data_IF_018743688763
#
_entry.id   IF_018743688763
#
_cell.length_a   1.000
_cell.length_b   1.000
_cell.length_c   1.000
_cell.angle_alpha   90.00
_cell.angle_beta   90.00
_cell.angle_gamma   90.00
#
_symmetry.space_group_name_H-M   'P 1'
#
loop_
_entity.id
_entity.type
_entity.pdbx_description
1 polymer ?
#
# COMPACT_ATOMS: atom_id res chain seq x y z
N UNK A 1 -18.50 8.43 13.58
CA UNK A 1 -17.67 8.43 12.51
C UNK A 1 -17.96 6.96 11.96
N UNK A 2 -18.12 6.56 10.77
CA UNK A 2 -18.56 5.45 9.96
C UNK A 2 -17.08 5.20 9.50
N UNK A 3 -16.40 3.47 9.73
CA UNK A 3 -15.22 2.81 9.70
C UNK A 3 -15.77 2.57 8.11
N UNK A 4 -14.78 3.03 7.01
CA UNK A 4 -14.08 2.45 5.77
C UNK A 4 -13.29 1.56 5.26
N UNK A 5 -12.75 1.35 6.34
CA UNK A 5 -11.34 0.05 5.89
C UNK A 5 -10.46 -0.29 7.19
N UNK A 6 -10.86 -1.51 7.47
CA UNK A 6 -10.44 -1.96 8.94
C UNK A 6 -9.25 -3.07 7.84
N UNK A 7 -7.60 -2.92 8.04
CA UNK A 7 -6.70 -3.74 7.73
C UNK A 7 -5.53 -3.78 7.79
N UNK A 8 -4.50 -4.24 6.77
CA UNK A 8 -3.19 -3.32 6.75
C UNK A 8 -2.30 -2.75 5.43
N UNK A 9 -1.41 -2.67 5.57
CA UNK A 9 -0.82 -1.74 4.05
C UNK A 9 0.34 -1.46 4.50
N UNK A 10 1.32 -2.64 3.88
CA UNK A 10 3.01 -2.32 4.32
C UNK A 10 3.05 -1.35 2.78
N UNK A 11 3.88 -0.35 2.70
CA UNK A 11 4.83 0.10 1.76
C UNK A 11 6.11 0.03 1.26
N UNK A 12 6.56 -0.35 0.07
CA UNK A 12 7.80 -0.01 -0.31
C UNK A 12 7.90 1.25 -1.42
N UNK A 13 8.83 2.04 -1.09
CA UNK A 13 9.15 3.09 -2.34
C UNK A 13 10.65 3.15 -2.85
N UNK A 14 10.29 2.97 -4.09
CA UNK A 14 12.30 2.72 -5.12
C UNK A 14 12.60 3.76 -5.59
N UNK A 15 13.98 4.21 -5.18
CA UNK A 15 14.60 5.87 -5.58
C UNK A 15 15.25 5.26 -6.35
N UNK A 16 15.75 6.20 -7.81
CA UNK A 16 16.32 6.43 -8.80
C UNK A 16 17.04 7.76 -8.66
N UNK A 17 18.10 8.21 -8.67
CA UNK A 17 18.96 9.35 -9.14
C UNK A 17 18.19 10.17 -8.39
N UNK A 18 17.57 10.03 -7.02
CA UNK A 18 17.06 10.88 -6.09
C UNK A 18 15.26 11.31 -6.83
N UNK A 19 14.77 10.57 -7.44
CA UNK A 19 13.29 10.06 -7.76
C UNK A 19 13.00 9.34 -7.47
N UNK A 20 11.45 9.11 -7.21
CA UNK A 20 11.00 8.06 -7.28
C UNK A 20 10.78 7.33 -8.50
N UNK A 21 11.33 6.19 -8.24
CA UNK A 21 11.23 4.90 -9.94
C UNK A 21 9.83 4.43 -9.97
N UNK A 22 9.38 3.44 -8.25
CA UNK A 22 8.64 2.87 -8.10
C UNK A 22 7.72 3.23 -6.72
N UNK A 23 6.59 2.61 -6.60
CA UNK A 23 5.90 2.61 -5.00
C UNK A 23 5.00 1.47 -4.92
N UNK A 24 5.08 0.06 -4.39
CA UNK A 24 3.90 -0.93 -3.82
C UNK A 24 3.65 -0.65 -2.76
N UNK A 25 1.92 -0.76 -2.71
CA UNK A 25 1.08 -0.73 -1.50
C UNK A 25 0.20 -1.94 -1.63
N UNK A 26 0.75 -3.03 -0.08
CA UNK A 26 0.15 -4.14 -0.53
C UNK A 26 -0.68 -4.43 0.67
N UNK A 27 -2.32 -4.47 0.39
CA UNK A 27 -3.26 -4.64 1.06
C UNK A 27 -3.77 -6.06 1.51
N UNK A 28 -3.92 -5.82 2.77
CA UNK A 28 -4.72 -6.68 3.76
C UNK A 28 -6.34 -5.76 4.02
N UNK A 29 -7.45 -6.13 3.46
CA UNK A 29 -8.51 -5.45 3.62
C UNK A 29 -9.22 -6.72 4.36
N UNK A 30 -9.55 -6.94 5.99
CA UNK A 30 -9.90 -7.91 7.01
C UNK A 30 -11.73 -7.42 6.92
N UNK A 31 -11.86 -5.74 6.87
CA UNK A 31 -13.37 -5.74 6.40
C UNK A 31 -13.23 -4.36 5.58
N UNK A 32 -13.66 -3.88 4.48
CA UNK A 32 -13.72 -2.32 4.27
C UNK A 32 -15.42 -2.56 3.24
N UNK A 33 -15.59 -1.39 2.28
CA UNK A 33 -16.79 -1.38 2.12
C UNK A 33 -16.89 -1.71 0.77
N UNK A 34 -15.71 -2.20 -0.09
CA UNK A 34 -15.62 -3.01 -1.17
C UNK A 34 -15.31 -4.42 -1.29
N UNK A 35 -15.51 -4.52 0.02
CA UNK A 35 -15.16 -6.34 0.26
C UNK A 35 -13.81 -6.39 1.13
N UNK A 36 -14.06 -7.61 1.63
CA UNK A 36 -12.24 -8.21 2.25
C UNK A 36 -11.81 -8.73 0.86
N UNK A 37 -10.42 -8.79 1.67
CA UNK A 37 -9.54 -9.65 0.28
C UNK A 37 -7.91 -8.79 0.73
N UNK A 38 -7.15 -8.98 -0.43
CA UNK A 38 -6.28 -8.69 -0.35
C UNK A 38 -5.43 -7.86 -2.09
N UNK A 39 -4.91 -6.73 -1.98
CA UNK A 39 -4.07 -6.83 -3.16
C UNK A 39 -3.00 -6.32 -3.37
N UNK A 40 -2.06 -6.14 -4.28
CA UNK A 40 -1.11 -5.21 -4.46
C UNK A 40 -1.03 -3.68 -5.44
N UNK A 41 -1.07 -2.68 -4.64
CA UNK A 41 -1.20 -1.61 -5.98
C UNK A 41 0.28 -0.87 -6.13
N UNK A 42 0.44 -1.23 -7.49
CA UNK A 42 1.44 -0.57 -7.58
C UNK A 42 2.02 0.57 -8.82
N UNK A 43 2.56 1.68 -8.52
CA UNK A 43 3.05 2.80 -9.68
C UNK A 43 4.75 2.00 -10.02
N UNK A 44 4.72 2.01 -10.89
CA UNK A 44 6.33 1.77 -12.22
C UNK A 44 6.13 2.27 -13.43
N UNK A 45 6.74 3.17 -13.25
CA UNK A 45 6.96 3.85 -14.85
C UNK A 45 6.17 4.46 -15.37
N UNK A 46 5.33 5.36 -14.68
CA UNK A 46 4.07 6.16 -14.60
C UNK A 46 2.83 5.63 -14.96
N UNK A 47 2.90 4.42 -14.88
CA UNK A 47 1.59 3.47 -14.88
C UNK A 47 1.35 2.47 -13.47
N UNK A 48 -0.18 3.22 -13.12
CA UNK A 48 -0.91 2.81 -12.00
C UNK A 48 -1.31 1.12 -12.21
N UNK A 49 -0.91 0.06 -11.80
CA UNK A 49 -1.64 -1.48 -11.78
C UNK A 49 -1.85 -1.40 -10.68
N UNK A 50 -2.99 -2.54 -10.45
CA UNK A 50 -4.10 -3.00 -9.17
C UNK A 50 -4.40 -4.77 -9.47
N UNK A 51 -3.53 -5.72 -8.53
CA UNK A 51 -3.49 -6.90 -8.82
C UNK A 51 -3.95 -7.40 -7.41
N UNK A 52 -5.30 -8.18 -7.30
CA UNK A 52 -5.86 -9.00 -6.59
C UNK A 52 -6.85 -9.67 -7.28
N UNK A 53 -7.29 -10.67 -6.20
CA UNK A 53 -8.78 -11.83 -6.85
C UNK A 53 -10.03 -11.10 -7.45
N UNK A 54 -10.05 -9.80 -6.24
CA UNK A 54 -11.31 -9.02 -6.58
C UNK A 54 -11.09 -7.90 -7.27
N UNK A 55 -11.57 -7.19 -8.23
CA UNK A 55 -11.30 -6.22 -9.08
C UNK A 55 -11.99 -5.23 -8.90
N UNK A 56 -12.99 -5.12 -8.01
CA UNK A 56 -13.53 -3.98 -7.39
C UNK A 56 -12.85 -3.25 -6.62
N UNK A 57 -12.08 -4.91 -5.35
CA UNK A 57 -11.32 -4.16 -4.35
C UNK A 57 -10.02 -3.30 -4.51
N UNK A 58 -9.69 -3.82 -5.51
CA UNK A 58 -8.14 -3.66 -6.06
C UNK A 58 -8.50 -2.22 -6.36
N UNK A 59 -9.24 -2.27 -7.53
CA UNK A 59 -9.52 -0.84 -7.87
C UNK A 59 -9.93 0.10 -6.96
N UNK A 60 -10.78 -0.42 -5.78
CA UNK A 60 -10.84 0.85 -4.85
C UNK A 60 -9.77 1.77 -4.29
N UNK A 61 -8.94 0.35 -3.70
CA UNK A 61 -7.84 0.38 -3.18
C UNK A 61 -6.92 1.70 -3.86
N UNK A 62 -6.78 1.15 -4.68
CA UNK A 62 -5.70 2.02 -5.54
C UNK A 62 -6.25 3.30 -6.17
N UNK A 63 -7.95 3.43 -6.22
CA UNK A 63 -8.20 5.08 -6.93
C UNK A 63 -8.77 5.36 -5.42
N UNK A 64 -9.23 4.95 -4.64
CA UNK A 64 -9.96 6.00 -3.33
C UNK A 64 -8.94 6.30 -1.90
N UNK A 65 -8.18 5.06 -1.85
CA UNK A 65 -6.37 5.39 -0.92
C UNK A 65 -5.37 5.81 -1.68
N UNK A 66 -4.90 4.79 -2.17
CA UNK A 66 -3.35 4.97 -2.80
C UNK A 66 -2.68 5.87 -3.60
N UNK A 67 -3.55 6.81 -4.48
CA UNK A 67 -3.54 7.59 -5.14
C UNK A 67 -3.39 8.88 -3.84
N UNK A 68 -3.91 9.09 -3.44
CA UNK A 68 -4.04 9.90 -1.86
C UNK A 68 -2.55 9.74 -1.04
N UNK A 69 -1.83 9.06 -1.03
CA UNK A 69 -0.68 8.90 -0.13
C UNK A 69 0.56 9.61 -0.66
N UNK A 70 0.94 9.73 0.62
CA UNK A 70 2.72 11.18 0.62
C UNK A 70 3.10 10.51 -0.71
N UNK A 71 3.24 9.10 -0.82
CA UNK A 71 4.42 8.23 -0.66
C UNK A 71 3.99 8.39 -2.40
N UNK A 72 3.08 8.81 -2.96
CA UNK A 72 2.97 8.99 -4.79
C UNK A 72 2.37 10.03 -4.78
N UNK A 73 2.51 11.44 -3.69
CA UNK A 73 2.06 12.26 -4.70
C UNK A 73 2.82 13.46 -5.44
N UNK A 74 2.24 14.15 -6.64
CA UNK A 74 2.85 14.42 -7.37
C UNK A 74 3.71 13.63 -8.73
N UNK A 75 3.21 12.31 -8.29
CA UNK A 75 3.79 10.96 -9.73
C UNK A 75 2.04 11.22 -10.29
N UNK A 76 2.40 10.51 -11.46
CA UNK A 76 1.26 10.66 -12.52
C UNK A 76 0.69 9.36 -12.15
N UNK A 77 -1.29 9.69 -11.93
CA UNK A 77 -1.54 8.47 -11.26
C UNK A 77 -2.70 8.21 -12.40
N UNK A 78 -2.50 7.31 -13.41
CA UNK A 78 -3.23 7.13 -14.39
C UNK A 78 -4.44 6.26 -14.00
N UNK A 79 -5.43 6.11 -14.69
CA UNK A 79 -6.82 5.13 -14.13
C UNK A 79 -6.12 3.50 -14.14
N UNK A 80 -5.98 2.84 -12.86
CA UNK A 80 -5.19 1.59 -12.62
C UNK A 80 -5.76 0.65 -13.48
N UNK A 81 -4.83 0.01 -14.07
CA UNK A 81 -4.76 -1.18 -15.16
C UNK A 81 -5.09 -2.40 -13.83
N UNK A 82 -6.51 -3.26 -13.78
CA UNK A 82 -6.80 -3.96 -12.95
C UNK A 82 -6.31 -5.23 -13.32
N UNK A 83 -5.36 -6.16 -12.63
CA UNK A 83 -4.68 -7.61 -13.14
C UNK A 83 -6.05 -8.82 -12.20
N UNK A 84 -6.48 -9.61 -12.57
CA UNK A 84 -7.37 -10.46 -11.38
C UNK A 84 -6.24 -11.29 -11.12
N UNK A 85 -5.92 -11.56 -10.24
CA UNK A 85 -4.81 -12.57 -10.13
C UNK A 85 -4.78 -13.03 -7.95
N UNK A 86 -5.01 -14.41 -8.04
CA UNK A 86 -4.55 -14.53 -6.62
C UNK A 86 -3.20 -13.54 -5.97
N UNK A 87 -3.53 -13.07 -4.58
CA UNK A 87 -1.94 -12.29 -3.85
C UNK A 87 -2.13 -13.21 -2.42
N UNK A 88 -0.59 -14.22 -2.63
CA UNK A 88 -0.19 -14.39 -1.46
C UNK A 88 0.82 -13.46 -0.71
N UNK A 89 0.66 -13.61 0.42
CA UNK A 89 1.06 -12.58 1.53
C UNK A 89 1.60 -13.31 3.01
N UNK A 90 2.77 -13.16 3.03
CA UNK A 90 3.15 -13.18 4.83
C UNK A 90 3.63 -12.21 5.29
N UNK A 91 2.63 -11.57 6.28
CA UNK A 91 3.15 -10.60 7.27
C UNK A 91 3.29 -10.80 8.54
N UNK A 92 4.37 -10.83 9.04
CA UNK A 92 5.03 -10.83 10.33
C UNK A 92 5.34 -9.61 10.54
N UNK A 93 4.91 -8.94 11.55
CA UNK A 93 5.51 -7.70 12.34
C UNK A 93 6.88 -7.78 12.89
N UNK A 94 7.63 -8.59 12.84
CA UNK A 94 9.10 -8.93 13.23
C UNK A 94 9.72 -9.45 12.26
N UNK A 95 9.59 -10.63 11.45
CA UNK A 95 10.39 -10.65 10.12
C UNK A 95 9.99 -9.86 9.02
N UNK A 96 9.19 -9.14 9.19
CA UNK A 96 8.72 -8.36 7.86
C UNK A 96 7.32 -9.09 6.61
N UNK A 97 7.45 -8.72 5.05
CA UNK A 97 6.67 -9.43 4.37
C UNK A 97 7.30 -10.08 3.22
N UNK A 98 6.47 -10.99 2.87
CA UNK A 98 6.48 -11.49 1.88
C UNK A 98 4.97 -11.36 0.89
N UNK A 99 5.08 -10.23 -0.34
CA UNK A 99 4.01 -10.67 -1.27
C UNK A 99 4.32 -11.28 -2.66
N UNK A 100 3.09 -11.79 -3.17
CA UNK A 100 3.20 -12.13 -4.57
C UNK A 100 2.27 -12.12 -5.56
N UNK A 101 1.83 -11.25 -6.42
CA UNK A 101 0.58 -11.00 -6.91
C UNK A 101 0.46 -10.80 -8.30
N UNK A 102 0.51 -11.84 -9.43
CA UNK A 102 0.78 -12.22 -10.88
C UNK A 102 2.06 -12.20 -11.11
N UNK A 103 2.80 -10.57 -11.85
CA UNK A 103 4.41 -10.90 -12.21
C UNK A 103 5.35 -10.02 -11.07
N UNK A 104 3.98 -9.29 -10.26
CA UNK A 104 4.69 -8.75 -8.97
C UNK A 104 5.41 -9.29 -7.59
N UNK A 105 6.31 -9.14 -7.07
CA UNK A 105 7.17 -9.53 -5.80
C UNK A 105 7.48 -8.45 -5.01
N UNK A 106 6.83 -8.24 -3.98
CA UNK A 106 7.43 -7.20 -2.65
C UNK A 106 7.83 -8.20 -1.85
N UNK A 107 9.23 -7.65 -1.53
CA UNK A 107 9.55 -8.14 -0.21
C UNK A 107 9.90 -6.88 1.05
N UNK A 108 9.94 -6.58 2.17
CA UNK A 108 10.40 -5.78 2.96
C UNK A 108 11.07 -6.27 4.38
N UNK A 109 12.08 -6.20 4.08
CA UNK A 109 13.03 -6.64 5.03
C UNK A 109 12.89 -6.43 6.60
N UNK A 110 12.45 -7.39 7.66
CA UNK A 110 12.67 -7.06 8.85
C UNK A 110 13.85 -7.03 9.42
N UNK A 111 14.21 -6.66 11.08
CA UNK A 111 12.90 -6.45 11.75
C UNK A 111 12.62 -5.47 11.85
N UNK A 112 11.44 -4.35 12.18
CA UNK A 112 11.25 -3.12 11.75
C UNK A 112 12.43 -2.07 12.94
N UNK A 113 12.81 -0.85 12.43
CA UNK A 113 13.37 0.16 12.86
C UNK A 113 12.66 0.53 14.75
N UNK A 114 11.55 0.31 14.43
CA UNK A 114 10.67 0.83 15.66
C UNK A 114 9.13 0.95 15.20
N UNK A 115 8.38 1.01 16.07
CA UNK A 115 6.90 0.57 15.86
C UNK A 115 6.52 1.85 16.93
N UNK A 116 5.39 2.26 15.96
CA UNK A 116 4.41 3.76 16.73
C UNK A 116 3.07 3.86 16.60
N UNK A 117 2.33 3.69 17.29
CA UNK A 117 0.94 4.02 17.52
C UNK A 117 0.61 5.40 16.53
N UNK A 118 -0.03 5.36 15.06
CA UNK A 118 -0.44 6.80 14.86
C UNK A 118 -1.81 7.21 14.58
N UNK A 119 -1.93 8.49 14.29
CA UNK A 119 -3.55 9.10 14.44
C UNK A 119 -3.14 10.22 13.46
N UNK A 120 -4.16 10.17 12.46
CA UNK A 120 -3.88 10.81 11.14
C UNK A 120 -5.84 11.78 11.43
N UNK A 121 -5.82 12.49 12.03
CA UNK A 121 -7.33 13.17 12.29
C UNK A 121 -7.97 13.51 10.74
N UNK A 122 -7.21 14.27 9.97
CA UNK A 122 -7.49 15.25 8.72
C UNK A 122 -6.98 14.48 7.61
N UNK A 123 -6.41 13.00 7.79
CA UNK A 123 -5.74 12.74 5.98
C UNK A 123 -6.47 12.87 4.53
N UNK A 124 -6.08 13.48 4.18
CA UNK A 124 -7.12 14.36 2.61
C UNK A 124 -7.06 12.95 1.77
N UNK A 125 -8.45 12.26 1.57
CA UNK A 125 -8.52 11.03 0.47
C UNK A 125 -9.69 11.74 -0.44
N UNK A 126 -8.87 12.64 -1.61
CA UNK A 126 -9.37 13.39 -2.68
C UNK A 126 -10.51 14.66 -2.42
N UNK A 127 -10.13 15.65 -1.05
CA UNK A 127 -10.42 16.53 -0.64
C UNK A 127 -11.76 16.05 0.56
N UNK A 128 -11.46 15.12 0.96
CA UNK A 128 -12.38 14.56 2.03
C UNK A 128 -11.58 14.14 3.17
N UNK A 129 -11.83 14.48 3.95
CA UNK A 129 -10.74 14.24 5.42
C UNK A 129 -11.25 13.13 5.86
N UNK A 130 -10.26 12.09 6.16
CA UNK A 130 -10.19 11.13 6.94
C UNK A 130 -10.05 10.55 8.06
N UNK A 131 -10.33 10.24 9.52
CA UNK A 131 -9.19 9.52 10.49
C UNK A 131 -8.83 8.27 10.24
N UNK A 132 -7.25 8.33 10.14
CA UNK A 132 -6.47 7.29 9.65
C UNK A 132 -6.46 7.07 11.38
N UNK A 133 -6.19 5.68 11.56
CA UNK A 133 -5.15 4.87 12.97
C UNK A 133 -4.50 3.83 12.41
N UNK A 134 -3.18 3.87 12.88
CA UNK A 134 -2.54 2.58 12.69
C UNK A 134 -1.25 2.03 13.65
N UNK A 135 -0.38 0.84 13.65
CA UNK A 135 0.65 0.83 13.51
C UNK A 135 1.73 0.78 12.94
N UNK A 136 2.70 1.80 13.00
CA UNK A 136 2.99 2.25 11.75
C UNK A 136 4.73 1.61 12.15
N UNK A 137 5.79 0.86 11.06
CA UNK A 137 6.56 0.21 11.59
C UNK A 137 8.05 0.45 10.40
N UNK A 138 8.21 1.08 10.32
CA UNK A 138 9.71 1.64 9.33
C UNK A 138 10.52 0.74 9.46
N UNK A 139 11.15 0.21 8.32
CA UNK A 139 11.96 -1.59 8.18
C UNK A 139 13.28 -0.53 7.19
N UNK A 140 14.37 -1.24 7.29
CA UNK A 140 15.40 -1.09 6.67
C UNK A 140 15.51 -0.79 4.99
N UNK A 141 15.08 -1.92 4.67
CA UNK A 141 14.94 -1.88 2.89
C UNK A 141 13.71 -3.05 2.88
N UNK A 142 13.43 -2.92 1.54
CA UNK A 142 12.87 -4.32 0.48
C UNK A 142 13.34 -4.49 -0.85
N UNK A 143 13.01 -5.27 -1.26
CA UNK A 143 12.90 -5.59 -2.91
C UNK A 143 11.72 -5.74 -3.38
N UNK A 144 11.27 -5.02 -4.83
CA UNK A 144 10.17 -5.51 -5.90
C UNK A 144 10.57 -5.73 -7.39
N UNK A 145 9.86 -6.72 -7.22
CA UNK A 145 10.20 -7.17 -8.67
C UNK A 145 9.25 -7.27 -9.78
N UNK A 146 9.38 -6.96 -11.00
CA UNK A 146 8.20 -7.03 -11.86
C UNK A 146 9.01 -7.93 -13.10
N UNK A 147 8.03 -8.38 -13.48
CA UNK A 147 8.13 -9.29 -14.75
C UNK A 147 9.46 -10.12 -14.59
N UNK A 148 9.59 -10.60 -13.06
CA UNK A 148 11.11 -11.61 -12.46
C UNK A 148 12.41 -10.74 -12.41
N UNK A 149 12.00 -9.24 -13.03
CA UNK A 149 13.02 -8.58 -12.55
C UNK A 149 13.25 -7.95 -11.88
N UNK A 150 14.41 -7.32 -10.98
CA UNK A 150 14.13 -6.06 -9.95
C UNK A 150 14.45 -5.08 -10.21
N UNK A 151 13.34 -3.95 -9.67
CA UNK A 151 13.32 -2.86 -9.74
C UNK A 151 14.79 -1.74 -9.44
N UNK A 152 15.77 -1.95 -10.68
CA UNK A 152 16.44 -0.78 -10.38
C UNK A 152 16.36 0.94 -9.19
N UNK A 153 16.98 0.63 -8.19
CA UNK A 153 16.88 2.04 -7.71
C UNK A 153 17.39 1.55 -6.04
N UNK A 154 17.06 2.55 -4.90
CA UNK A 154 17.42 2.24 -3.66
C UNK A 154 15.67 2.04 -3.34
N UNK A 155 15.77 0.98 -2.48
CA UNK A 155 14.59 0.75 -1.76
C UNK A 155 14.45 0.50 -0.02
N UNK A 156 15.63 1.59 0.76
CA UNK A 156 15.89 1.74 1.80
C UNK A 156 14.43 2.62 2.39
N UNK A 157 13.68 2.92 1.84
CA UNK A 157 12.13 3.89 1.97
C UNK A 157 11.19 2.35 2.18
N UNK A 158 11.06 1.97 2.89
CA UNK A 158 9.98 0.57 3.27
C UNK A 158 9.31 0.53 4.90
N UNK A 159 8.17 0.05 4.78
CA UNK A 159 7.29 0.22 5.91
C UNK A 159 6.68 -1.14 6.24
N UNK A 160 6.34 -1.29 7.32
CA UNK A 160 4.67 -2.42 7.68
C UNK A 160 3.81 -1.29 8.18
N UNK A 161 2.64 -1.36 7.84
CA UNK A 161 1.40 -0.46 8.44
C UNK A 161 0.42 -1.97 8.67
N UNK A 162 0.30 -1.90 10.08
CA UNK A 162 -1.37 -3.04 10.02
C UNK A 162 -2.09 -2.11 11.15
N UNK A 163 -2.80 -3.04 11.83
CA UNK A 163 -3.89 -2.15 12.69
C UNK A 163 -5.06 -1.50 12.07
N UNK A 164 -4.45 -1.21 10.55
CA UNK A 164 -5.30 -0.04 10.11
C UNK A 164 -6.57 -0.02 9.91
N UNK A 165 -7.13 1.22 10.46
CA UNK A 165 -8.70 1.53 10.77
C UNK A 165 -8.49 2.77 10.13
N UNK A 166 -9.59 2.97 9.06
CA UNK A 166 -9.47 4.42 8.33
C UNK A 166 -11.70 4.49 8.74
N UNK A 167 -11.84 5.93 8.77
CA UNK A 167 -12.77 6.20 9.36
C UNK A 167 -13.50 7.66 8.43
N UNK A 168 -14.62 7.56 8.18
CA UNK A 168 -15.40 8.77 7.73
C UNK A 168 -15.52 10.02 8.94
N UNK A 169 -15.37 11.24 8.69
CA UNK A 169 -15.70 12.09 9.68
C UNK A 169 -17.23 11.73 10.33
N UNK A 170 -17.77 12.07 11.24
CA UNK A 170 -18.62 12.03 11.64
C UNK A 170 -19.83 13.14 11.00
N UNK A 171 -20.71 12.48 10.22
CA UNK A 171 -21.78 13.45 9.14
C UNK A 171 -22.22 14.14 10.60
N UNK A 172 -22.20 15.73 10.71
CA UNK A 172 -23.17 16.45 11.56
C UNK A 172 -24.47 16.63 11.26
#
# INVERSE_FOLDING_TARGET
MAIRLIGANPGLTVTGGGRRVAFASVWRADWSEAGSGRAVVLWHEGRTRAVGPDAELARWLAGEFTRHFPEVAGLPWPDPEVTVAPVDMELDLTAGLRASAADVTVTIDGPPLERRACRVEDFDLGGVAHLLTNVYMPCPSGTLTVGGAPVAGDATHAFLADAEVWSRPATG
#
